data_IF_100422690593
#
_entry.id   IF_100422690593
#
_cell.length_a   1.000
_cell.length_b   1.000
_cell.length_c   1.000
_cell.angle_alpha   90.00
_cell.angle_beta   90.00
_cell.angle_gamma   90.00
#
_symmetry.space_group_name_H-M   'P 1'
#
loop_
_entity.id
_entity.type
_entity.pdbx_description
1 polymer ?
#
# COMPACT_ATOMS: atom_id res chain seq x y z
N UNK A 1 -8.91 4.82 -31.53
CA UNK A 1 -7.34 5.59 -32.16
C UNK A 1 -6.33 5.81 -30.60
N UNK A 2 -5.34 5.40 -31.10
CA UNK A 2 -3.89 5.45 -30.21
C UNK A 2 -3.21 6.51 -30.56
N UNK A 3 -2.41 7.14 -29.37
CA UNK A 3 -1.42 8.32 -29.55
C UNK A 3 -0.31 7.77 -28.57
N UNK A 4 0.94 7.27 -29.46
CA UNK A 4 1.44 6.67 -29.22
C UNK A 4 2.79 7.82 -28.87
N UNK A 5 2.98 7.90 -27.41
CA UNK A 5 3.71 8.63 -27.22
C UNK A 5 5.25 8.31 -26.57
N UNK A 6 6.61 8.77 -26.68
CA UNK A 6 7.98 8.83 -26.39
C UNK A 6 8.36 10.42 -25.98
N UNK A 7 9.00 10.26 -24.76
CA UNK A 7 9.64 11.33 -24.36
C UNK A 7 11.40 11.18 -24.16
N UNK A 8 11.90 12.52 -24.25
CA UNK A 8 13.33 12.52 -23.89
C UNK A 8 13.19 13.48 -22.87
N UNK A 9 14.66 13.19 -21.60
CA UNK A 9 13.82 14.29 -20.44
C UNK A 9 15.37 14.89 -20.34
N UNK A 10 15.50 15.59 -19.16
CA UNK A 10 16.46 15.96 -18.66
C UNK A 10 16.98 15.03 -16.80
N UNK A 11 16.06 13.96 -16.92
CA UNK A 11 16.64 13.01 -15.87
C UNK A 11 15.26 12.10 -15.07
N UNK A 12 15.10 11.62 -14.33
CA UNK A 12 13.94 10.74 -13.92
C UNK A 12 12.90 11.21 -13.28
N UNK A 13 12.83 12.35 -12.98
CA UNK A 13 11.62 12.90 -11.82
C UNK A 13 10.96 14.02 -12.40
N UNK A 14 9.49 13.73 -13.02
CA UNK A 14 9.39 15.38 -13.64
C UNK A 14 8.71 15.99 -12.95
N UNK A 15 8.99 15.91 -11.38
CA UNK A 15 8.95 17.07 -10.07
C UNK A 15 9.57 18.15 -9.94
N UNK A 16 10.75 17.67 -10.95
CA UNK A 16 12.61 18.55 -10.87
C UNK A 16 13.02 18.46 -12.35
N UNK A 17 12.35 17.71 -13.24
CA UNK A 17 12.85 17.68 -14.76
C UNK A 17 12.13 17.92 -15.70
N UNK A 18 12.78 18.55 -16.91
CA UNK A 18 11.54 18.61 -17.58
C UNK A 18 12.06 18.01 -19.69
N UNK A 19 11.17 17.83 -20.35
CA UNK A 19 11.06 17.51 -21.60
C UNK A 19 12.22 18.20 -22.47
N UNK A 20 12.65 16.99 -22.89
CA UNK A 20 13.91 17.84 -24.07
C UNK A 20 13.59 17.24 -25.59
N UNK A 21 12.80 16.19 -25.59
CA UNK A 21 11.95 15.74 -26.79
C UNK A 21 11.09 15.48 -26.93
N UNK A 22 9.92 15.13 -27.48
CA UNK A 22 8.46 14.90 -27.83
C UNK A 22 8.43 14.18 -28.82
N UNK A 23 7.88 12.62 -29.43
CA UNK A 23 7.59 12.36 -30.25
C UNK A 23 5.95 11.69 -29.61
N UNK A 24 4.95 12.19 -31.06
CA UNK A 24 3.60 11.02 -30.82
C UNK A 24 3.34 10.96 -32.18
N UNK A 25 2.86 9.79 -32.20
CA UNK A 25 2.30 8.40 -33.34
C UNK A 25 0.84 8.65 -32.92
N UNK A 26 -0.49 9.29 -33.73
CA UNK A 26 -1.34 9.16 -34.11
C UNK A 26 -1.98 7.73 -35.00
N UNK A 27 -2.24 6.23 -34.30
CA UNK A 27 -2.61 5.48 -34.92
C UNK A 27 -3.64 4.83 -34.86
N UNK A 28 -4.32 4.52 -36.02
CA UNK A 28 -5.82 4.19 -35.82
C UNK A 28 -6.09 2.35 -35.12
N UNK A 29 -4.87 1.67 -35.33
CA UNK A 29 -5.11 -0.07 -35.64
C UNK A 29 -3.86 -0.68 -36.13
N UNK A 30 -4.13 0.15 -37.83
CA UNK A 30 -3.30 -0.48 -39.20
C UNK A 30 -2.35 0.56 -39.45
N UNK A 31 -2.79 1.73 -39.43
CA UNK A 31 -1.80 2.95 -40.16
C UNK A 31 -1.64 4.49 -39.21
N UNK A 32 -0.02 4.84 -39.38
CA UNK A 32 -0.31 5.60 -38.29
C UNK A 32 -1.04 7.40 -39.53
N UNK A 33 -1.75 7.66 -38.84
CA UNK A 33 -2.94 8.55 -39.87
C UNK A 33 -2.56 10.17 -39.27
N UNK A 34 -1.44 10.48 -38.17
CA UNK A 34 -0.53 11.86 -37.72
C UNK A 34 0.21 11.54 -37.15
N UNK A 35 1.23 12.47 -37.05
CA UNK A 35 2.80 12.70 -36.61
C UNK A 35 3.40 14.21 -36.13
N UNK A 36 3.91 13.86 -34.31
CA UNK A 36 4.23 15.19 -33.88
C UNK A 36 5.20 15.16 -33.39
N UNK A 37 6.52 15.05 -34.00
CA UNK A 37 7.93 14.94 -33.50
C UNK A 37 8.69 16.24 -33.45
N UNK A 38 9.23 17.10 -32.29
CA UNK A 38 10.20 17.68 -32.15
C UNK A 38 10.49 17.74 -30.62
N UNK A 39 12.35 18.25 -30.71
CA UNK A 39 13.16 19.17 -29.39
C UNK A 39 12.10 20.24 -28.62
N UNK A 40 12.14 20.00 -27.48
CA UNK A 40 11.47 21.21 -26.54
C UNK A 40 12.70 21.39 -25.97
N UNK A 41 12.63 23.29 -25.66
CA UNK A 41 13.55 23.96 -24.89
C UNK A 41 13.28 23.42 -23.15
N UNK A 42 14.07 22.96 -22.64
CA UNK A 42 13.48 22.62 -21.01
C UNK A 42 13.34 23.79 -19.98
N UNK A 43 14.22 24.52 -20.65
CA UNK A 43 14.47 26.05 -19.92
C UNK A 43 15.23 25.85 -18.34
N UNK A 44 15.62 24.41 -18.51
CA UNK A 44 16.82 24.02 -17.59
C UNK A 44 18.11 23.57 -18.21
N UNK A 45 19.40 23.01 -17.54
CA UNK A 45 20.60 22.82 -18.33
C UNK A 45 20.39 21.23 -18.37
N UNK A 46 20.61 20.62 -19.26
CA UNK A 46 20.54 19.42 -19.61
C UNK A 46 22.24 18.74 -19.44
N UNK A 47 22.21 17.44 -17.96
CA UNK A 47 23.98 17.01 -17.42
C UNK A 47 23.99 16.46 -18.33
N UNK A 48 25.14 15.99 -18.35
CA UNK A 48 26.14 15.43 -19.57
C UNK A 48 25.53 13.82 -19.45
N UNK A 49 25.44 13.54 -18.24
CA UNK A 49 25.17 11.94 -18.47
C UNK A 49 23.94 11.68 -19.58
N UNK A 50 23.24 12.55 -18.89
CA UNK A 50 21.89 12.80 -19.96
C UNK A 50 22.30 12.91 -21.31
N UNK A 51 22.82 13.60 -21.70
CA UNK A 51 23.52 14.24 -22.66
C UNK A 51 23.95 12.59 -23.70
N UNK A 52 24.68 12.50 -22.98
CA UNK A 52 25.50 11.15 -23.65
C UNK A 52 24.17 9.61 -23.61
N UNK A 53 23.24 9.87 -22.75
CA UNK A 53 22.28 8.35 -23.14
C UNK A 53 21.17 9.13 -24.11
N UNK A 54 20.85 9.75 -24.23
CA UNK A 54 19.85 10.54 -25.35
C UNK A 54 20.82 11.34 -26.89
N UNK A 55 21.72 11.65 -26.44
CA UNK A 55 22.53 12.51 -27.56
C UNK A 55 21.99 14.09 -27.83
N UNK A 56 21.19 14.48 -27.06
CA UNK A 56 20.53 15.59 -27.02
C UNK A 56 21.51 16.68 -25.97
N UNK A 57 22.04 17.98 -26.87
CA UNK A 57 22.70 18.61 -26.31
C UNK A 57 22.30 19.79 -25.82
N UNK A 58 22.74 20.88 -25.25
CA UNK A 58 21.89 21.96 -24.68
C UNK A 58 21.85 23.32 -26.08
N UNK A 59 22.69 23.05 -26.63
CA UNK A 59 23.11 23.67 -27.94
C UNK A 59 21.57 23.44 -28.60
N UNK A 60 21.27 21.80 -28.88
CA UNK A 60 20.41 21.86 -29.52
C UNK A 60 19.00 22.06 -29.01
N UNK A 61 18.70 22.45 -28.33
CA UNK A 61 17.58 22.77 -27.39
C UNK A 61 17.63 24.34 -27.26
N UNK A 62 18.25 24.53 -27.18
CA UNK A 62 18.70 26.38 -26.81
C UNK A 62 17.42 27.01 -27.88
N UNK A 63 17.26 26.78 -28.98
CA UNK A 63 16.38 27.41 -30.14
C UNK A 63 15.30 26.56 -30.32
N UNK A 64 15.01 25.22 -29.78
CA UNK A 64 13.54 24.57 -29.55
C UNK A 64 12.96 25.31 -28.81
N UNK A 65 10.96 24.78 -29.88
CA UNK A 65 10.06 25.61 -28.85
C UNK A 65 9.98 25.15 -27.16
N UNK A 66 9.79 25.92 -26.33
CA UNK A 66 9.21 25.85 -25.21
C UNK A 66 7.51 25.02 -24.99
N UNK A 67 7.88 24.24 -24.18
CA UNK A 67 6.57 23.76 -23.99
C UNK A 67 5.15 23.80 -24.01
N UNK A 68 5.22 25.59 -23.53
CA UNK A 68 3.88 25.95 -23.82
C UNK A 68 3.70 26.57 -25.39
N UNK A 69 4.61 26.72 -26.05
CA UNK A 69 4.20 26.87 -27.67
C UNK A 69 3.88 25.25 -28.33
N UNK A 70 4.22 24.51 -28.02
CA UNK A 70 3.32 23.02 -28.70
C UNK A 70 2.24 22.34 -27.46
N UNK A 71 1.67 23.17 -26.39
CA UNK A 71 1.02 22.51 -26.11
C UNK A 71 -0.43 22.29 -26.17
N UNK A 72 -0.94 23.48 -27.42
CA UNK A 72 -2.05 23.08 -28.00
C UNK A 72 -1.89 21.84 -28.96
N UNK A 73 -0.44 21.70 -29.71
CA UNK A 73 -0.67 20.24 -30.61
C UNK A 73 -0.73 19.43 -29.94
N UNK A 74 -0.08 19.33 -28.66
CA UNK A 74 0.03 17.63 -28.00
C UNK A 74 -1.24 17.45 -27.31
N UNK A 75 -2.32 18.59 -27.12
CA UNK A 75 -4.16 18.42 -26.65
C UNK A 75 -4.51 17.93 -27.82
N UNK A 76 -4.52 18.52 -29.28
CA UNK A 76 -5.10 18.12 -30.34
C UNK A 76 -4.80 16.63 -30.81
N UNK A 77 -3.48 16.52 -30.79
CA UNK A 77 -3.52 15.01 -31.63
C UNK A 77 -3.37 14.09 -30.30
N UNK A 78 -3.63 14.18 -29.49
CA UNK A 78 -3.87 12.89 -28.65
C UNK A 78 -5.41 13.05 -28.04
N UNK A 79 -6.31 14.64 -28.41
CA UNK A 79 -7.69 13.91 -28.07
C UNK A 79 -8.35 12.87 -28.61
N UNK A 80 -9.64 12.33 -28.06
CA UNK A 80 -10.04 10.99 -28.41
C UNK A 80 -9.64 10.25 -28.47
N UNK A 81 -8.39 9.70 -27.94
CA UNK A 81 -6.91 8.68 -28.19
C UNK A 81 -7.03 8.09 -26.66
N UNK A 82 -6.44 6.82 -26.85
CA UNK A 82 -5.22 6.73 -26.02
C UNK A 82 -4.63 6.81 -25.62
N UNK A 83 -3.99 7.24 -24.64
CA UNK A 83 -2.25 7.99 -24.26
C UNK A 83 -1.45 6.30 -24.47
N UNK A 84 -0.35 6.13 -25.66
CA UNK A 84 0.09 4.31 -25.17
C UNK A 84 2.03 5.38 -25.01
N UNK A 85 2.34 3.98 -24.21
CA UNK A 85 3.74 4.43 -24.22
C UNK A 85 4.25 3.02 -23.29
N UNK A 86 5.60 2.82 -23.82
CA UNK A 86 6.41 1.88 -23.35
C UNK A 86 7.30 1.85 -22.05
N UNK A 87 6.06 1.70 -20.91
CA UNK A 87 6.10 2.12 -19.75
C UNK A 87 5.30 3.11 -19.27
N UNK A 88 4.18 3.61 -19.75
CA UNK A 88 3.64 4.52 -19.96
C UNK A 88 3.15 5.37 -18.50
N UNK A 89 3.40 5.17 -17.10
CA UNK A 89 3.26 6.11 -16.35
C UNK A 89 4.87 7.22 -16.37
N UNK A 90 5.72 6.51 -17.41
CA UNK A 90 6.79 7.69 -16.98
C UNK A 90 6.70 8.55 -17.46
N UNK A 91 6.26 8.58 -19.32
CA UNK A 91 5.84 9.45 -20.28
C UNK A 91 4.49 10.40 -19.86
N UNK A 92 3.88 9.63 -19.51
CA UNK A 92 2.14 10.18 -19.17
C UNK A 92 2.41 11.56 -17.82
N UNK A 93 3.35 11.23 -16.78
CA UNK A 93 3.47 12.03 -15.37
C UNK A 93 4.37 13.08 -16.19
N UNK A 94 5.51 13.13 -17.50
CA UNK A 94 5.81 14.27 -17.40
C UNK A 94 5.42 15.21 -18.67
N UNK A 95 4.44 14.38 -19.37
CA UNK A 95 3.51 15.62 -19.88
C UNK A 95 2.46 15.87 -19.24
N UNK A 96 2.14 14.97 -18.37
CA UNK A 96 0.88 16.25 -17.49
C UNK A 96 1.54 16.73 -17.02
N UNK A 97 2.97 16.91 -15.69
CA UNK A 97 3.49 17.77 -15.29
C UNK A 97 3.93 18.96 -16.11
N UNK A 98 3.91 19.07 -17.00
CA UNK A 98 4.61 20.10 -18.29
C UNK A 98 2.90 20.69 -18.07
N UNK A 99 2.10 20.67 -18.30
CA UNK A 99 0.68 20.78 -18.48
C UNK A 99 0.15 21.37 -17.18
N UNK A 100 0.22 20.86 -15.69
CA UNK A 100 -0.38 21.17 -14.16
C UNK A 100 0.95 22.32 -14.01
N UNK A 101 1.74 22.80 -14.65
CA UNK A 101 2.58 24.32 -15.02
C UNK A 101 2.12 25.16 -15.41
N UNK A 102 1.36 25.02 -16.21
CA UNK A 102 0.38 25.42 -17.48
C UNK A 102 -0.77 26.00 -17.04
N UNK A 103 -1.61 25.47 -15.56
CA UNK A 103 -2.69 25.33 -15.40
C UNK A 103 -3.44 24.53 -16.04
N UNK A 104 -3.39 23.40 -16.81
CA UNK A 104 -4.22 23.05 -17.62
C UNK A 104 -4.32 21.82 -17.18
N UNK A 105 -5.37 21.24 -16.98
CA UNK A 105 -5.54 19.23 -16.37
C UNK A 105 -5.50 18.62 -17.62
N UNK A 106 -4.43 17.99 -17.90
CA UNK A 106 -4.05 17.18 -18.72
C UNK A 106 -4.53 15.63 -18.42
N UNK A 107 -5.42 15.19 -18.93
CA UNK A 107 -6.30 13.89 -19.00
C UNK A 107 -6.37 13.29 -19.75
N UNK A 108 -6.04 11.86 -20.05
CA UNK A 108 -5.65 10.75 -21.29
C UNK A 108 -5.91 9.44 -20.23
N UNK A 109 -6.88 8.49 -20.89
CA UNK A 109 -7.02 7.26 -20.55
C UNK A 109 -5.28 6.81 -21.51
N UNK A 110 -4.97 5.85 -20.85
CA UNK A 110 -3.62 5.55 -20.66
C UNK A 110 -3.30 3.87 -21.05
N UNK A 111 -2.44 3.19 -22.04
CA UNK A 111 -1.97 2.39 -22.44
C UNK A 111 -0.30 1.70 -22.50
N UNK A 112 -0.31 0.74 -21.70
CA UNK A 112 1.31 0.40 -21.34
C UNK A 112 1.67 -0.59 -22.03
N UNK A 113 2.48 -0.57 -23.01
CA UNK A 113 2.47 -1.65 -23.79
C UNK A 113 3.43 -2.93 -22.99
N UNK A 114 4.28 -2.00 -22.05
CA UNK A 114 4.72 -3.26 -21.16
C UNK A 114 3.83 -4.10 -20.62
N UNK A 115 3.00 -3.59 -19.81
CA UNK A 115 1.63 -4.44 -19.51
C UNK A 115 0.85 -5.33 -20.30
N UNK A 116 0.54 -4.94 -21.18
CA UNK A 116 0.02 -5.62 -22.46
C UNK A 116 0.86 -6.66 -22.87
N UNK A 117 2.39 -6.22 -23.17
CA UNK A 117 3.02 -7.36 -23.68
C UNK A 117 3.33 -8.83 -22.60
N UNK A 118 3.52 -8.37 -21.54
CA UNK A 118 3.43 -9.36 -20.16
C UNK A 118 1.75 -10.43 -20.70
N UNK A 119 0.99 -9.42 -20.56
CA UNK A 119 -0.20 -10.28 -20.87
C UNK A 119 -0.56 -11.04 -22.78
N UNK A 120 -0.18 -10.58 -23.35
CA UNK A 120 -0.15 -11.80 -24.64
C UNK A 120 0.83 -12.08 -25.36
N UNK A 121 1.74 -11.93 -24.58
CA UNK A 121 3.73 -12.88 -24.53
C UNK A 121 4.22 -12.96 -23.19
N UNK A 122 3.47 -14.20 -22.48
CA UNK A 122 3.93 -14.26 -20.99
C UNK A 122 5.46 -15.50 -21.34
N UNK A 123 6.32 -15.24 -19.99
CA UNK A 123 7.39 -15.68 -20.21
C UNK A 123 8.39 -15.32 -21.16
N UNK A 124 8.57 -13.83 -21.31
CA UNK A 124 10.09 -13.28 -21.66
C UNK A 124 11.42 -13.30 -20.67
N UNK A 125 12.22 -12.84 -21.00
CA UNK A 125 13.30 -12.91 -19.81
C UNK A 125 13.05 -11.21 -19.34
N UNK A 126 12.59 -10.25 -20.94
CA UNK A 126 12.94 -8.96 -19.99
C UNK A 126 11.53 -8.24 -21.01
N UNK A 127 11.12 -7.45 -20.86
CA UNK A 127 10.33 -6.51 -21.53
C UNK A 127 10.36 -5.22 -22.09
N UNK A 128 11.78 -4.84 -21.37
CA UNK A 128 12.55 -3.66 -22.34
C UNK A 128 12.40 -3.24 -23.44
N UNK A 129 12.00 -2.27 -24.27
CA UNK A 129 11.73 -2.46 -25.82
C UNK A 129 12.58 -2.09 -26.30
N UNK A 130 13.67 -2.71 -26.55
CA UNK A 130 15.10 -3.22 -27.08
C UNK A 130 14.47 -5.04 -26.98
N UNK A 131 14.56 -5.20 -26.25
CA UNK A 131 14.86 -6.75 -25.85
C UNK A 131 13.42 -7.48 -26.42
N UNK A 132 12.03 -6.55 -26.34
CA UNK A 132 10.64 -7.21 -27.12
C UNK A 132 10.63 -7.29 -28.25
N UNK A 133 11.57 -6.09 -29.15
CA UNK A 133 11.73 -5.85 -30.38
C UNK A 133 12.61 -7.00 -30.84
N UNK A 134 13.43 -6.59 -30.45
CA UNK A 134 14.63 -8.43 -30.95
C UNK A 134 13.62 -9.64 -30.93
N UNK A 135 13.04 -9.53 -29.89
CA UNK A 135 12.26 -11.00 -29.43
C UNK A 135 11.06 -11.24 -30.70
N UNK A 136 10.61 -9.89 -31.12
CA UNK A 136 9.50 -9.71 -32.00
C UNK A 136 9.69 -9.65 -33.43
N UNK A 137 11.00 -10.02 -34.22
CA UNK A 137 11.69 -9.35 -35.19
C UNK A 137 11.55 -7.89 -35.79
N UNK A 138 11.14 -7.36 -34.67
CA UNK A 138 11.14 -5.51 -35.40
C UNK A 138 12.27 -4.62 -35.16
N UNK A 139 12.42 -4.00 -36.22
CA UNK A 139 13.95 -3.31 -36.56
C UNK A 139 13.65 -1.87 -35.96
N UNK A 140 14.95 -1.56 -34.57
CA UNK A 140 14.42 -0.44 -34.09
C UNK A 140 15.63 0.16 -35.15
N UNK A 141 14.66 1.77 -35.87
CA UNK A 141 15.71 2.95 -36.14
C UNK A 141 15.88 3.95 -34.78
N UNK A 142 17.04 4.39 -34.92
CA UNK A 142 17.41 5.63 -34.12
C UNK A 142 16.57 5.45 -32.93
N UNK A 143 17.80 4.36 -31.70
CA UNK A 143 17.62 3.85 -30.40
C UNK A 143 17.80 5.25 -29.95
N UNK A 144 16.76 5.76 -28.58
CA UNK A 144 17.56 6.39 -27.70
C UNK A 144 17.27 8.10 -28.41
N UNK A 145 16.03 7.94 -29.32
CA UNK A 145 15.60 9.22 -29.83
C UNK A 145 13.93 8.80 -29.66
N UNK A 146 13.23 9.67 -29.16
CA UNK A 146 12.07 9.94 -28.90
C UNK A 146 10.84 9.22 -30.14
N UNK A 147 11.17 9.77 -31.32
CA UNK A 147 10.82 9.34 -32.63
C UNK A 147 10.97 7.85 -32.83
N UNK A 148 12.35 7.34 -32.50
CA UNK A 148 12.45 6.03 -33.14
C UNK A 148 11.94 4.83 -31.96
N UNK A 149 11.63 5.30 -30.82
CA UNK A 149 11.50 4.42 -29.41
C UNK A 149 9.61 4.47 -29.52
N UNK A 150 8.91 5.77 -29.95
CA UNK A 150 7.59 5.67 -30.52
C UNK A 150 6.91 4.95 -31.77
N UNK A 151 8.55 5.17 -32.71
CA UNK A 151 7.85 4.02 -34.04
C UNK A 151 7.76 2.58 -33.57
N UNK A 152 8.84 2.39 -33.11
CA UNK A 152 9.19 0.65 -32.63
C UNK A 152 7.68 0.52 -31.74
N UNK A 153 7.36 1.11 -30.65
CA UNK A 153 6.19 1.30 -29.60
C UNK A 153 4.90 1.16 -30.75
N UNK A 154 5.09 1.56 -31.48
CA UNK A 154 3.48 1.40 -32.48
C UNK A 154 4.11 0.03 -33.44
N UNK A 155 4.60 -0.64 -33.97
CA UNK A 155 5.23 -1.50 -34.50
C UNK A 155 4.81 -2.71 -33.30
N UNK A 156 5.22 -2.49 -31.80
CA UNK A 156 4.39 -3.26 -30.96
C UNK A 156 3.62 -3.20 -30.57
N UNK A 157 2.80 -2.35 -30.69
CA UNK A 157 1.16 -1.93 -30.50
C UNK A 157 0.59 -2.75 -31.61
N UNK A 158 1.10 -2.42 -32.68
CA UNK A 158 0.28 -3.27 -33.48
C UNK A 158 0.20 -4.76 -33.88
N UNK A 159 1.52 -5.12 -33.73
CA UNK A 159 2.17 -6.79 -33.45
C UNK A 159 0.89 -7.22 -32.13
N UNK A 160 0.95 -6.78 -30.98
CA UNK A 160 -0.14 -7.12 -29.87
C UNK A 160 -1.71 -7.06 -29.98
N UNK A 161 -2.24 -5.87 -31.34
CA UNK A 161 -3.26 -5.85 -31.58
C UNK A 161 -3.89 -6.66 -32.40
N UNK A 162 -2.82 -7.69 -33.21
CA UNK A 162 -3.53 -8.66 -33.69
C UNK A 162 -3.16 -10.20 -33.14
N UNK A 163 -2.51 -9.90 -32.18
CA UNK A 163 -1.98 -11.45 -31.64
C UNK A 163 -3.77 -11.64 -30.52
N UNK A 164 -3.93 -10.71 -29.97
CA UNK A 164 -5.56 -10.87 -28.84
C UNK A 164 -6.38 -10.08 -29.27
N UNK A 165 -6.71 -10.06 -30.47
CA UNK A 165 -7.97 -9.10 -30.81
C UNK A 165 -9.46 -9.05 -29.57
N UNK A 166 -9.24 -10.00 -29.24
CA UNK A 166 -10.50 -10.24 -27.93
C UNK A 166 -10.41 -9.75 -26.73
N UNK A 167 -8.75 -8.97 -26.56
CA UNK A 167 -8.89 -8.01 -25.46
C UNK A 167 -9.39 -6.89 -25.64
N UNK A 168 -9.47 -6.41 -26.77
CA UNK A 168 -10.32 -4.87 -27.29
C UNK A 168 -11.30 -5.24 -28.09
N UNK A 169 -12.30 -6.23 -27.72
CA UNK A 169 -13.42 -6.35 -28.81
C UNK A 169 -14.46 -6.29 -27.30
N UNK A 170 -14.55 -6.34 -25.93
CA UNK A 170 -14.84 -6.42 -25.13
C UNK A 170 -15.04 -4.93 -24.33
N UNK A 171 -14.51 -3.99 -24.31
CA UNK A 171 -14.12 -2.57 -23.78
C UNK A 171 -12.66 -3.66 -22.54
N UNK A 172 -12.46 -2.65 -23.01
CA UNK A 172 -10.59 -2.76 -22.04
C UNK A 172 -10.60 -3.24 -21.23
N UNK A 173 -10.60 -4.87 -20.85
CA UNK A 173 -9.48 -5.42 -19.64
C UNK A 173 -8.08 -5.26 -19.48
N UNK A 174 -7.63 -4.17 -20.48
CA UNK A 174 -6.43 -3.76 -20.34
C UNK A 174 -6.12 -3.98 -18.86
N UNK A 175 -5.01 -3.68 -17.86
CA UNK A 175 -4.69 -2.74 -17.13
C UNK A 175 -4.05 -1.66 -17.42
N UNK A 176 -4.91 -0.80 -17.48
CA UNK A 176 -4.56 0.58 -18.23
C UNK A 176 -3.63 1.57 -16.61
N UNK A 177 -3.16 2.23 -16.94
CA UNK A 177 -2.21 2.83 -15.88
C UNK A 177 -3.34 3.89 -15.61
N UNK A 178 -4.74 3.80 -15.24
CA UNK A 178 -5.83 4.47 -15.48
C UNK A 178 -5.81 4.43 -13.57
N UNK A 179 -5.90 5.25 -13.35
CA UNK A 179 -5.71 5.40 -11.93
C UNK A 179 -7.80 5.86 -11.72
N UNK A 180 -8.52 4.92 -11.38
CA UNK A 180 -9.97 5.08 -11.40
C UNK A 180 -10.43 5.84 -10.24
N UNK A 181 -10.88 7.04 -11.26
CA UNK A 181 -11.23 8.19 -10.38
C UNK A 181 -12.36 8.96 -10.86
N UNK A 182 -13.54 9.67 -10.32
CA UNK A 182 -14.32 10.69 -11.04
C UNK A 182 -13.27 11.65 -12.05
N UNK A 183 -14.39 12.18 -12.83
CA UNK A 183 -12.99 12.97 -13.96
C UNK A 183 -13.03 14.17 -13.33
N UNK A 184 -13.57 14.83 -12.09
CA UNK A 184 -13.31 16.06 -11.66
C UNK A 184 -11.92 15.45 -10.29
N UNK A 185 -11.47 14.60 -9.86
CA UNK A 185 -10.89 14.45 -9.06
C UNK A 185 -9.63 15.10 -8.61
N UNK A 186 -9.64 15.67 -7.73
CA UNK A 186 -8.81 16.44 -6.77
C UNK A 186 -7.42 15.66 -6.89
N UNK A 187 -6.71 15.90 -7.52
CA UNK A 187 -5.49 15.12 -7.82
C UNK A 187 -4.15 15.89 -6.86
N UNK A 188 -4.25 16.94 -6.76
CA UNK A 188 -3.27 17.45 -5.50
C UNK A 188 -3.29 17.01 -4.47
N UNK A 189 -4.36 16.82 -4.08
CA UNK A 189 -4.88 16.26 -2.63
C UNK A 189 -4.34 14.68 -2.14
N UNK A 190 -4.59 14.19 -3.67
CA UNK A 190 -3.65 12.87 -3.47
C UNK A 190 -1.72 12.89 -3.70
N UNK A 191 -1.43 13.78 -4.03
CA UNK A 191 -0.02 14.12 -4.33
C UNK A 191 0.48 14.69 -2.69
N UNK A 192 -0.41 15.54 -2.10
CA UNK A 192 -0.20 16.00 -0.78
C UNK A 192 -0.38 15.19 0.93
N UNK A 193 -1.51 13.68 0.78
CA UNK A 193 -1.28 12.56 1.55
C UNK A 193 -0.08 12.01 2.23
N UNK A 194 0.51 12.12 2.96
CA UNK A 194 1.84 11.85 4.00
C UNK A 194 1.65 10.42 3.94
N UNK A 195 3.50 9.51 4.00
CA UNK A 195 3.45 8.47 4.14
C UNK A 195 3.64 8.08 5.68
N UNK A 196 2.01 8.01 6.43
CA UNK A 196 1.71 7.96 7.64
C UNK A 196 0.80 7.28 8.28
N UNK A 197 0.82 6.28 9.47
CA UNK A 197 -0.45 5.69 9.80
C UNK A 197 -1.86 6.75 9.88
N UNK A 198 -2.89 6.09 10.00
CA UNK A 198 -4.09 7.24 9.57
C UNK A 198 -5.63 6.69 9.09
N UNK A 199 -5.87 7.47 9.03
CA UNK A 199 -7.80 7.29 7.95
C UNK A 199 -7.87 8.07 6.96
N UNK A 200 -8.57 7.66 5.98
CA UNK A 200 -8.73 8.13 4.84
C UNK A 200 -10.20 8.41 4.52
N UNK A 201 -11.09 9.43 4.22
CA UNK A 201 -11.92 9.63 3.69
C UNK A 201 -12.24 9.97 2.27
N UNK A 202 -13.09 9.27 0.85
CA UNK A 202 -13.67 9.08 -0.01
C UNK A 202 -14.83 9.90 -0.13
N UNK A 203 -14.72 11.05 -0.66
CA UNK A 203 -16.44 11.67 -1.33
C UNK A 203 -16.62 11.93 -2.82
N UNK A 204 -18.05 11.59 -2.57
CA UNK A 204 -18.19 11.90 -4.29
C UNK A 204 -18.76 13.50 -4.31
N UNK A 205 -19.31 13.96 -5.55
CA UNK A 205 -19.62 14.90 -6.81
C UNK A 205 -20.59 15.54 -5.48
N UNK A 206 -21.48 15.49 -4.68
CA UNK A 206 -22.66 15.85 -3.72
C UNK A 206 -21.98 16.26 -2.37
N UNK A 207 -20.21 15.91 -2.20
CA UNK A 207 -19.81 16.03 -0.97
C UNK A 207 -20.32 14.75 -0.06
N UNK A 208 -21.15 13.86 -0.54
CA UNK A 208 -21.45 12.91 0.82
C UNK A 208 -20.30 11.88 0.69
N UNK A 209 -20.05 11.34 2.08
CA UNK A 209 -19.06 10.17 2.76
C UNK A 209 -19.62 8.84 2.17
N UNK A 210 -18.73 8.59 0.85
CA UNK A 210 -18.82 7.32 0.58
C UNK A 210 -17.97 6.23 0.92
N UNK A 211 -17.08 6.15 1.74
CA UNK A 211 -16.02 5.64 2.20
C UNK A 211 -14.98 6.18 3.06
N UNK A 212 -14.89 5.28 3.81
CA UNK A 212 -13.55 5.12 4.91
C UNK A 212 -12.71 4.27 4.61
N UNK A 213 -11.18 4.65 4.89
CA UNK A 213 -10.10 3.35 5.56
C UNK A 213 -9.00 3.72 6.22
N UNK A 214 -8.26 2.74 6.77
CA UNK A 214 -6.91 2.65 7.02
C UNK A 214 -5.77 2.42 6.92
N UNK A 215 -5.04 2.75 7.01
CA UNK A 215 -3.72 2.08 6.81
C UNK A 215 -2.60 2.33 7.86
N UNK A 216 -1.34 1.35 8.10
CA UNK A 216 -0.43 1.73 8.37
C UNK A 216 0.65 2.96 7.07
N UNK A 217 0.26 2.86 5.80
CA UNK A 217 0.41 4.30 5.14
C UNK A 217 -0.70 4.62 4.00
N UNK A 218 -1.06 5.19 4.51
CA UNK A 218 -2.42 5.99 3.87
C UNK A 218 -1.97 6.58 2.26
N UNK A 219 -1.27 7.10 2.26
CA UNK A 219 -0.75 7.69 0.71
C UNK A 219 -0.75 6.42 -0.27
N UNK A 220 0.06 5.29 0.14
CA UNK A 220 0.71 3.84 -0.65
C UNK A 220 -0.89 3.16 -0.33
N UNK A 221 -1.88 3.23 0.27
CA UNK A 221 -2.75 2.27 0.09
C UNK A 221 -3.78 2.77 -0.41
N UNK A 222 -4.16 4.44 -0.49
CA UNK A 222 -5.01 5.04 -1.53
C UNK A 222 -4.51 4.79 -2.58
N UNK A 223 -3.11 5.09 -3.27
CA UNK A 223 -2.52 4.74 -4.55
C UNK A 223 -2.69 3.49 -5.39
N UNK A 224 -2.63 2.34 -4.67
CA UNK A 224 -2.88 0.92 -4.84
C UNK A 224 -4.19 1.15 -5.36
N UNK A 225 -5.34 1.55 -4.38
CA UNK A 225 -6.03 0.97 -4.14
C UNK A 225 -6.79 1.96 -6.06
N UNK A 226 -6.40 3.35 -6.14
CA UNK A 226 -7.10 3.70 -7.53
C UNK A 226 -6.01 3.36 -8.46
N UNK A 227 -5.00 2.62 -8.66
CA UNK A 227 -4.11 2.31 -9.52
C UNK A 227 -4.88 0.86 -9.87
N UNK A 228 -5.30 -0.03 -8.90
CA UNK A 228 -4.82 -1.62 -8.99
C UNK A 228 -6.37 -1.44 -8.43
N UNK A 229 -7.84 -1.65 -8.51
CA UNK A 229 -8.58 -1.90 -8.07
C UNK A 229 -9.33 -3.51 -8.52
N UNK A 230 -9.16 -4.33 -6.25
CA UNK A 230 -9.10 -5.27 -6.97
C UNK A 230 -10.61 -5.96 -6.89
N UNK A 231 -11.63 -5.34 -7.06
CA UNK A 231 -13.17 -5.40 -7.10
C UNK A 231 -13.97 -4.54 -7.71
N UNK A 232 -14.80 -4.96 -8.52
CA UNK A 232 -16.28 -4.11 -9.30
C UNK A 232 -16.48 -3.26 -8.34
N UNK A 233 -16.57 -3.81 -6.84
CA UNK A 233 -17.35 -2.48 -5.93
C UNK A 233 -16.48 -1.45 -5.65
N UNK A 234 -14.62 -1.42 -5.45
CA UNK A 234 -13.59 -0.62 -5.52
C UNK A 234 -13.76 0.46 -6.70
N UNK A 235 -13.85 -0.10 -8.24
CA UNK A 235 -13.97 0.61 -9.37
C UNK A 235 -15.18 1.42 -9.20
N UNK A 236 -16.22 1.16 -8.69
CA UNK A 236 -17.43 1.64 -8.81
C UNK A 236 -17.65 2.64 -7.81
N UNK A 237 -16.94 2.65 -6.48
CA UNK A 237 -16.72 3.40 -5.36
C UNK A 237 -15.51 4.41 -5.74
N UNK A 238 -14.40 4.47 -7.10
CA UNK A 238 -13.82 4.82 -7.24
C UNK A 238 -13.93 6.35 -8.67
N UNK A 239 -14.57 5.43 -9.50
CA UNK A 239 -15.38 6.39 -9.90
C UNK A 239 -16.16 7.56 -9.82
N UNK A 240 -16.97 6.91 -8.43
CA UNK A 240 -17.54 8.11 -8.05
C UNK A 240 -16.74 9.27 -7.25
N UNK A 241 -15.10 9.10 -6.68
CA UNK A 241 -14.94 9.46 -5.70
C UNK A 241 -14.36 10.95 -6.51
N UNK A 242 -14.80 12.11 -6.22
CA UNK A 242 -14.11 13.38 -6.50
C UNK A 242 -12.97 14.10 -5.26
N UNK A 243 -13.37 13.88 -4.37
CA UNK A 243 -12.38 14.32 -2.97
C UNK A 243 -12.03 13.56 -2.37
N UNK A 244 -10.93 13.68 -1.46
CA UNK A 244 -10.63 12.72 -0.34
C UNK A 244 -9.71 13.82 0.85
N UNK A 245 -10.51 13.39 2.13
CA UNK A 245 -9.45 13.71 2.84
C UNK A 245 -8.91 12.23 4.20
N UNK A 246 -8.26 13.08 4.96
CA UNK A 246 -7.89 12.25 6.18
C UNK A 246 -7.32 12.68 7.16
N UNK A 247 -7.18 11.60 7.97
CA UNK A 247 -6.70 12.11 9.47
C UNK A 247 -5.65 10.86 10.21
N UNK A 248 -4.86 11.72 10.24
CA UNK A 248 -2.74 11.06 11.29
C UNK A 248 -3.95 10.74 12.34
N UNK A 249 -3.00 9.20 12.80
CA UNK A 249 -3.49 8.97 13.92
C UNK A 249 -2.24 8.50 14.74
N UNK A 250 -0.79 8.31 13.71
CA UNK A 250 0.53 7.62 14.00
C UNK A 250 0.12 6.51 15.26
N UNK A 251 -0.75 5.61 15.72
CA UNK A 251 -0.98 4.37 15.83
C UNK A 251 -2.10 3.70 15.06
N UNK A 252 -2.00 2.29 14.82
CA UNK A 252 -2.89 1.98 13.96
C UNK A 252 -4.37 0.92 14.87
N UNK A 253 -3.86 1.30 16.44
CA UNK A 253 -5.19 0.91 16.90
C UNK A 253 -6.03 1.97 17.09
N UNK A 254 -5.94 3.03 17.46
CA UNK A 254 -6.20 4.31 17.26
C UNK A 254 -6.99 4.56 15.64
N UNK A 255 -6.40 4.22 14.62
CA UNK A 255 -6.79 4.47 13.35
C UNK A 255 -8.03 3.15 12.71
N UNK A 256 -7.94 2.22 13.81
CA UNK A 256 -8.80 1.15 13.67
C UNK A 256 -10.38 1.28 14.47
N UNK A 257 -10.05 1.75 15.46
CA UNK A 257 -11.35 2.64 16.29
C UNK A 257 -12.07 3.70 15.49
N UNK A 258 -11.28 4.43 15.04
CA UNK A 258 -11.75 6.07 14.35
C UNK A 258 -12.68 5.34 12.89
N UNK A 259 -11.96 4.45 12.64
CA UNK A 259 -12.39 3.90 10.83
C UNK A 259 -13.79 3.38 11.68
N UNK A 260 -13.62 2.71 12.72
CA UNK A 260 -15.28 1.13 12.93
C UNK A 260 -15.93 2.48 13.64
N UNK A 261 -15.69 2.85 14.32
CA UNK A 261 -16.86 4.23 14.58
C UNK A 261 -17.13 5.02 13.40
N UNK A 262 -16.39 5.73 12.95
CA UNK A 262 -16.80 6.27 11.61
C UNK A 262 -17.49 6.02 10.58
N UNK A 263 -17.58 4.66 10.15
CA UNK A 263 -18.73 3.75 9.68
C UNK A 263 -19.63 3.44 9.91
N UNK A 264 -20.06 3.14 11.59
CA UNK A 264 -20.95 2.94 12.14
C UNK A 264 -21.85 4.26 12.04
N UNK A 265 -21.12 5.47 12.26
CA UNK A 265 -22.28 6.65 12.71
C UNK A 265 -22.09 7.27 11.06
N UNK A 266 -21.44 7.11 10.06
CA UNK A 266 -21.89 7.76 8.71
C UNK A 266 -22.51 6.73 8.05
N UNK A 267 -22.53 5.32 8.02
CA UNK A 267 -22.89 4.26 6.99
C UNK A 267 -22.23 4.27 5.57
N UNK A 268 -21.25 4.91 5.56
CA UNK A 268 -20.99 5.09 3.84
C UNK A 268 -21.01 3.63 3.06
N UNK A 269 -21.56 3.82 1.62
CA UNK A 269 -22.52 3.40 0.64
C UNK A 269 -21.51 1.90 0.38
N UNK A 270 -19.83 2.10 0.30
CA UNK A 270 -18.71 1.46 -0.13
C UNK A 270 -18.14 0.55 1.10
N UNK A 271 -18.62 0.73 2.44
CA UNK A 271 -18.12 0.50 3.60
C UNK A 271 -18.78 -1.45 4.17
N UNK A 272 -19.89 -1.32 3.04
CA UNK A 272 -20.91 -2.58 3.06
C UNK A 272 -20.52 -3.09 2.69
N UNK A 273 -19.76 -4.54 3.15
CA UNK A 273 -19.07 -5.84 3.30
C UNK A 273 -18.74 -6.35 4.74
N UNK A 274 -18.91 -7.96 4.48
CA UNK A 274 -18.38 -8.22 6.05
C UNK A 274 -17.07 -8.27 5.49
N UNK A 275 -15.93 -7.54 6.33
CA UNK A 275 -14.80 -7.63 6.13
C UNK A 275 -14.23 -9.34 5.88
N UNK A 276 -14.03 -9.16 4.41
CA UNK A 276 -13.37 -10.74 4.06
C UNK A 276 -12.16 -10.39 5.32
N UNK A 277 -12.46 -11.67 6.16
CA UNK A 277 -11.83 -11.56 7.48
C UNK A 277 -10.33 -12.16 6.64
N UNK A 278 -9.16 -11.27 6.87
CA UNK A 278 -7.99 -11.46 7.08
C UNK A 278 -7.64 -13.28 7.69
N UNK A 279 -7.32 -14.19 7.38
CA UNK A 279 -7.10 -15.81 7.90
C UNK A 279 -6.68 -15.32 9.17
N UNK A 280 -7.60 -15.07 9.81
CA UNK A 280 -7.47 -14.25 11.41
C UNK A 280 -7.43 -16.41 12.23
N UNK A 281 -6.02 -16.14 12.92
CA UNK A 281 -5.35 -17.33 13.48
C UNK A 281 -5.66 -17.07 15.44
N UNK A 282 -6.37 -18.21 15.87
CA UNK A 282 -6.13 -18.11 17.36
C UNK A 282 -4.62 -19.05 17.95
N UNK A 283 -4.74 -17.91 18.84
CA UNK A 283 -3.77 -19.28 20.28
C UNK A 283 -4.24 -19.55 21.38
N UNK A 284 -4.39 -21.16 20.82
CA UNK A 284 -5.41 -22.04 21.97
C UNK A 284 -4.10 -22.77 22.74
N UNK A 285 -4.76 -23.15 24.10
CA UNK A 285 -4.11 -23.53 24.86
C UNK A 285 -5.08 -24.66 25.23
N UNK A 286 -4.07 -25.99 25.27
CA UNK A 286 -4.97 -27.29 25.48
C UNK A 286 -3.76 -28.36 26.10
N UNK A 287 -4.57 -29.39 27.50
CA UNK A 287 -3.99 -30.04 27.89
C UNK A 287 -3.24 -31.20 27.46
N UNK A 288 -2.34 -31.37 27.53
CA UNK A 288 -2.11 -33.11 26.92
C UNK A 288 -2.15 -33.86 27.58
N UNK A 289 -2.05 -35.58 27.30
CA UNK A 289 -1.97 -36.41 28.27
C UNK A 289 -1.20 -37.12 28.86
N UNK A 290 -0.07 -36.20 28.92
CA UNK A 290 1.05 -36.06 29.96
C UNK A 290 0.54 -35.11 30.95
N UNK A 291 -0.42 -33.85 30.59
CA UNK A 291 -1.07 -32.60 31.71
C UNK A 291 -0.39 -32.02 31.59
N UNK A 292 0.56 -31.42 30.51
CA UNK A 292 1.13 -30.29 29.96
C UNK A 292 0.03 -29.22 29.01
N UNK A 293 0.30 -27.63 29.36
CA UNK A 293 -0.56 -26.74 28.95
C UNK A 293 0.26 -26.51 27.44
N UNK A 294 -0.17 -27.02 26.80
CA UNK A 294 0.09 -26.68 25.23
C UNK A 294 -0.36 -25.39 24.30
N UNK A 295 0.60 -25.12 23.59
CA UNK A 295 0.16 -23.72 23.21
C UNK A 295 0.49 -24.29 21.69
N UNK A 296 -1.09 -24.01 20.36
CA UNK A 296 -1.15 -24.28 19.68
C UNK A 296 -2.05 -22.88 18.93
N UNK A 297 -1.53 -22.25 17.25
CA UNK A 297 -1.65 -21.54 16.17
C UNK A 297 -2.75 -22.19 15.05
N UNK A 298 -3.92 -21.77 15.19
CA UNK A 298 -5.06 -22.57 14.41
C UNK A 298 -5.92 -21.24 13.57
N UNK A 299 -6.83 -21.25 12.64
CA UNK A 299 -7.94 -20.90 12.15
C UNK A 299 -8.77 -20.74 12.84
N UNK A 300 -9.62 -19.68 13.19
CA UNK A 300 -10.62 -19.34 13.81
C UNK A 300 -11.97 -19.80 13.40
N UNK A 301 -11.57 -20.75 12.21
CA UNK A 301 -12.86 -21.29 12.22
C UNK A 301 -12.88 -22.83 12.72
N UNK A 302 -12.06 -23.01 13.20
CA UNK A 302 -12.25 -24.83 13.82
C UNK A 302 -13.51 -24.72 14.72
N UNK A 303 -14.55 -25.47 14.39
CA UNK A 303 -15.55 -25.70 15.08
C UNK A 303 -15.41 -26.22 16.56
N UNK A 304 -15.72 -25.95 17.85
CA UNK A 304 -15.70 -26.32 19.16
C UNK A 304 -14.34 -25.90 20.05
N UNK A 305 -13.56 -24.47 19.39
CA UNK A 305 -12.31 -24.17 19.96
C UNK A 305 -12.66 -22.99 20.47
N UNK A 306 -12.21 -22.52 21.47
CA UNK A 306 -12.09 -20.87 21.69
C UNK A 306 -10.50 -20.41 21.91
N UNK A 307 -10.54 -19.37 20.94
CA UNK A 307 -9.31 -18.70 21.02
C UNK A 307 -8.81 -17.90 22.48
N UNK A 308 -7.71 -18.07 22.82
CA UNK A 308 -7.46 -17.44 24.18
C UNK A 308 -7.00 -16.01 23.81
N UNK A 309 -6.64 -15.77 22.57
CA UNK A 309 -6.26 -14.69 21.81
C UNK A 309 -6.43 -14.93 20.04
N UNK A 310 -6.70 -14.19 19.58
CA UNK A 310 -6.87 -13.82 18.24
C UNK A 310 -6.03 -12.94 17.57
N UNK A 311 -5.25 -13.10 16.13
CA UNK A 311 -4.23 -12.36 15.59
C UNK A 311 -4.25 -12.29 14.35
N UNK A 312 -3.73 -10.84 13.38
CA UNK A 312 -4.21 -10.52 11.67
C UNK A 312 -3.82 -12.19 11.13
N UNK A 313 -2.25 -12.24 11.47
CA UNK A 313 -1.48 -13.15 10.44
C UNK A 313 -1.09 -14.02 11.63
N UNK A 314 -0.35 -15.27 11.09
CA UNK A 314 0.59 -16.72 11.57
C UNK A 314 1.79 -15.93 12.28
N UNK A 315 2.35 -15.19 11.33
CA UNK A 315 3.57 -14.28 11.50
C UNK A 315 3.36 -13.94 13.05
N UNK A 316 2.13 -12.70 13.40
CA UNK A 316 1.97 -11.87 13.93
C UNK A 316 1.91 -13.17 15.77
N UNK A 317 0.66 -14.14 15.32
CA UNK A 317 0.63 -14.98 16.89
C UNK A 317 2.08 -15.77 17.14
N UNK A 318 2.80 -16.20 15.96
CA UNK A 318 3.82 -16.63 16.01
C UNK A 318 5.43 -16.27 17.06
N UNK A 319 5.23 -14.45 16.74
CA UNK A 319 6.07 -13.66 17.14
C UNK A 319 5.49 -13.47 18.30
N UNK A 320 4.20 -13.72 18.94
CA UNK A 320 3.62 -13.60 20.51
C UNK A 320 3.96 -15.29 21.11
N UNK A 321 3.64 -15.82 20.54
CA UNK A 321 4.20 -17.18 21.04
C UNK A 321 5.96 -16.96 21.23
N UNK A 322 6.89 -17.24 20.47
CA UNK A 322 8.05 -16.91 20.55
C UNK A 322 8.57 -16.13 22.06
N UNK A 323 7.56 -14.74 21.94
CA UNK A 323 8.16 -13.95 23.41
C UNK A 323 7.92 -14.81 24.56
N UNK A 324 6.17 -15.32 24.72
CA UNK A 324 6.40 -15.88 25.54
C UNK A 324 7.13 -16.80 25.89
N UNK A 325 7.96 -17.97 25.14
CA UNK A 325 8.47 -19.03 25.24
C UNK A 325 10.05 -18.53 25.80
N UNK A 326 10.24 -17.11 25.34
CA UNK A 326 11.60 -16.15 25.92
C UNK A 326 11.66 -16.02 27.12
N UNK A 327 9.88 -15.17 27.81
CA UNK A 327 10.28 -14.32 29.14
C UNK A 327 9.21 -15.11 29.55
N UNK A 328 8.93 -16.17 30.06
CA UNK A 328 8.32 -17.22 31.03
C UNK A 328 8.87 -18.86 30.50
N UNK A 329 10.02 -18.77 29.91
CA UNK A 329 10.90 -20.27 30.15
C UNK A 329 9.90 -21.46 29.94
N UNK A 330 9.52 -21.48 28.50
CA UNK A 330 8.35 -22.45 28.40
C UNK A 330 8.90 -23.09 26.79
N UNK A 331 8.31 -24.37 26.60
CA UNK A 331 8.93 -25.36 25.78
C UNK A 331 8.32 -25.49 24.12
N UNK A 332 9.45 -24.79 23.32
CA UNK A 332 9.36 -24.59 22.51
C UNK A 332 8.16 -25.49 21.64
N UNK A 333 8.90 -27.30 22.01
CA UNK A 333 7.82 -28.29 21.62
C UNK A 333 6.56 -28.14 22.04
N UNK A 334 6.28 -28.04 23.02
CA UNK A 334 5.28 -27.89 23.61
C UNK A 334 3.93 -26.59 22.99
N UNK A 335 4.50 -25.55 22.72
CA UNK A 335 4.56 -24.23 22.08
C UNK A 335 4.47 -24.51 20.35
N UNK A 336 4.93 -25.73 19.98
CA UNK A 336 4.53 -26.02 18.41
C UNK A 336 4.88 -24.87 17.40
N UNK A 337 6.48 -24.53 18.05
CA UNK A 337 7.68 -23.69 17.76
C UNK A 337 9.00 -24.78 17.29
N UNK A 338 8.91 -25.74 17.39
CA UNK A 338 9.81 -26.74 16.93
C UNK A 338 9.59 -28.30 16.87
N UNK A 339 10.39 -28.66 15.82
CA UNK A 339 9.83 -30.20 14.78
C UNK A 339 10.66 -31.17 15.04
N UNK A 340 12.02 -31.44 16.23
CA UNK A 340 12.70 -32.17 16.07
C UNK A 340 12.48 -33.59 16.79
N UNK A 341 13.27 -34.35 16.27
CA UNK A 341 13.31 -35.86 17.31
C UNK A 341 13.79 -35.77 18.65
N UNK A 342 13.86 -35.15 19.48
CA UNK A 342 14.53 -35.42 20.45
C UNK A 342 14.07 -33.52 21.67
N UNK A 343 15.05 -33.31 22.25
CA UNK A 343 14.93 -32.37 23.32
C UNK A 343 14.99 -31.33 22.51
N UNK A 344 13.80 -30.10 23.01
CA UNK A 344 13.64 -28.54 22.15
C UNK A 344 15.22 -27.89 22.22
N UNK A 345 15.24 -27.02 21.48
CA UNK A 345 16.85 -25.88 21.61
C UNK A 345 16.70 -25.50 22.47
N UNK A 346 15.78 -24.60 22.99
CA UNK A 346 15.90 -24.16 24.79
C UNK A 346 16.47 -24.83 25.10
N UNK A 347 15.75 -26.36 25.61
CA UNK A 347 16.50 -27.29 26.33
C UNK A 347 17.57 -27.44 26.27
N UNK A 348 18.24 -27.55 25.18
CA UNK A 348 19.97 -28.05 24.82
C UNK A 348 21.09 -26.72 25.32
N UNK A 349 20.34 -25.63 25.27
CA UNK A 349 21.23 -24.11 25.61
C UNK A 349 20.56 -24.17 27.21
N UNK A 350 20.12 -24.52 27.75
CA UNK A 350 19.45 -24.55 29.51
C UNK A 350 18.29 -23.54 29.24
N UNK A 351 17.81 -22.79 28.57
CA UNK A 351 16.41 -21.88 28.73
C UNK A 351 15.25 -23.01 28.86
N UNK A 352 15.12 -24.06 28.73
CA UNK A 352 14.01 -24.89 28.85
C UNK A 352 14.03 -25.80 29.71
N UNK A 353 12.90 -25.89 30.80
CA UNK A 353 13.33 -26.90 32.30
C UNK A 353 13.11 -28.47 32.14
N UNK A 354 12.84 -28.72 30.39
CA UNK A 354 12.93 -29.51 29.85
C UNK A 354 11.25 -30.41 30.04
N UNK A 355 9.83 -29.29 30.15
CA UNK A 355 8.86 -30.12 29.70
C UNK A 355 8.51 -31.28 28.96
N UNK A 356 9.59 -31.02 27.27
CA UNK A 356 9.25 -31.79 26.10
C UNK A 356 9.93 -33.21 26.65
N UNK A 357 10.94 -33.20 27.47
CA UNK A 357 11.52 -33.92 28.25
C UNK A 357 11.07 -35.07 29.53
N UNK A 358 9.84 -34.12 29.83
CA UNK A 358 9.26 -34.79 31.13
C UNK A 358 10.22 -34.50 32.60
N UNK A 359 11.38 -34.18 32.14
CA UNK A 359 12.31 -33.33 33.13
C UNK A 359 11.88 -32.97 34.38
N UNK A 360 10.96 -31.79 33.91
CA UNK A 360 10.27 -30.56 34.68
C UNK A 360 8.68 -31.36 34.81
N UNK A 361 8.01 -31.16 35.82
CA UNK A 361 6.94 -31.84 36.27
C UNK A 361 5.73 -30.51 35.85
N UNK A 362 4.19 -31.31 35.01
CA UNK A 362 3.30 -30.81 34.67
C UNK A 362 3.32 -29.30 35.25
N UNK A 363 2.92 -29.58 37.00
CA UNK A 363 2.55 -28.28 37.98
C UNK A 363 3.39 -26.93 37.52
N UNK A 364 4.53 -27.37 37.60
CA UNK A 364 5.66 -26.24 37.74
C UNK A 364 5.36 -25.38 36.04
N UNK A 365 5.79 -26.49 35.01
CA UNK A 365 5.31 -25.81 33.94
C UNK A 365 4.18 -25.08 33.56
N UNK A 366 2.77 -25.53 34.09
CA UNK A 366 1.77 -25.00 33.80
C UNK A 366 1.69 -23.73 34.73
N UNK A 367 2.14 -23.85 35.96
CA UNK A 367 2.05 -22.27 36.45
C UNK A 367 2.47 -21.21 35.59
N UNK A 368 4.04 -21.52 35.33
CA UNK A 368 4.45 -20.25 33.56
C UNK A 368 3.46 -20.34 32.80
N UNK A 369 2.97 -21.21 32.13
CA UNK A 369 2.29 -21.14 30.86
C UNK A 369 1.36 -20.73 31.19
N UNK A 370 0.36 -20.41 32.61
CA UNK A 370 -0.59 -19.93 32.65
C UNK A 370 -0.58 -18.40 33.02
N UNK A 371 0.43 -18.21 33.51
CA UNK A 371 1.28 -16.64 33.96
C UNK A 371 1.62 -15.90 32.21
N UNK A 372 1.84 -16.88 31.51
CA UNK A 372 2.14 -16.12 30.36
C UNK A 372 0.98 -15.89 29.58
N UNK A 373 -0.31 -16.80 29.59
CA UNK A 373 -1.80 -16.54 28.99
C UNK A 373 -2.12 -15.17 29.64
N UNK A 374 -2.18 -15.16 30.85
CA UNK A 374 -2.27 -14.01 31.57
C UNK A 374 -1.97 -12.69 31.78
N UNK A 375 -0.66 -12.52 31.27
CA UNK A 375 0.14 -11.58 30.61
C UNK A 375 -0.58 -10.80 29.23
N UNK A 376 -1.39 -11.68 28.05
CA UNK A 376 -1.57 -11.11 27.33
C UNK A 376 -2.75 -10.45 27.24
N UNK A 377 -4.15 -11.23 28.50
CA UNK A 377 -4.95 -10.46 28.91
C UNK A 377 -5.48 -9.16 29.30
N UNK A 378 -6.22 -8.76 28.84
CA UNK A 378 -6.36 -7.18 29.53
C UNK A 378 -7.71 -7.20 30.55
N UNK A 379 -8.20 -8.54 30.81
CA UNK A 379 -9.80 -8.46 31.85
C UNK A 379 -9.16 -8.49 32.89
N UNK A 380 -9.64 -7.18 33.47
CA UNK A 380 -9.39 -6.57 34.91
C UNK A 380 -8.68 -5.63 35.25
N UNK A 381 -7.87 -5.44 33.67
CA UNK A 381 -6.72 -4.47 34.12
C UNK A 381 -6.99 -3.29 33.63
N UNK A 382 -7.04 -1.89 34.16
CA UNK A 382 -6.58 -0.64 34.39
C UNK A 382 -5.16 0.33 33.70
N UNK A 383 -5.04 0.24 32.18
CA UNK A 383 -4.16 1.41 32.24
C UNK A 383 -4.21 1.66 30.41
N UNK A 384 -2.84 2.55 30.60
CA UNK A 384 -3.03 3.46 29.22
C UNK A 384 -1.78 2.86 28.68
N UNK A 385 -2.23 2.50 27.21
CA UNK A 385 -0.87 2.09 26.29
C UNK A 385 -0.61 3.19 25.42
N UNK A 386 0.58 3.47 25.52
CA UNK A 386 1.15 4.84 24.85
C UNK A 386 1.81 3.93 23.52
N UNK A 387 1.48 4.88 22.73
CA UNK A 387 1.95 4.43 21.28
C UNK A 387 2.72 5.79 20.24
N UNK A 388 2.91 5.92 19.31
CA UNK A 388 3.15 7.31 18.63
C UNK A 388 2.26 7.78 18.09
N UNK A 389 2.51 9.25 18.14
CA UNK A 389 1.31 10.63 17.57
C UNK A 389 1.47 10.28 16.48
N UNK A 390 0.82 11.45 15.98
CA UNK A 390 0.58 11.88 14.74
C UNK A 390 1.91 12.53 13.65
N UNK A 391 2.60 13.32 14.76
CA UNK A 391 3.55 14.16 14.63
C UNK A 391 4.59 13.77 15.01
N UNK A 392 6.20 14.11 14.65
CA UNK A 392 7.39 14.02 15.28
C UNK A 392 7.58 14.72 16.57
N UNK A 393 7.81 13.78 17.39
CA UNK A 393 7.72 14.33 19.31
C UNK A 393 6.32 13.94 19.86
N UNK A 394 5.19 13.82 19.43
CA UNK A 394 3.63 13.60 19.57
C UNK A 394 3.85 11.85 20.19
N UNK A 395 2.94 11.50 20.85
CA UNK A 395 2.81 10.32 21.38
C UNK A 395 0.86 10.32 21.42
N UNK A 396 0.56 9.19 20.92
CA UNK A 396 -0.89 8.76 21.54
C UNK A 396 -0.71 7.80 22.79
N UNK A 397 -2.10 7.69 23.16
CA UNK A 397 -2.84 6.65 24.08
C UNK A 397 -3.90 6.55 23.97
N UNK A 398 -3.76 4.49 23.90
CA UNK A 398 -5.26 3.77 24.54
C UNK A 398 -5.70 3.86 25.95
N UNK A 399 -6.71 4.17 26.02
CA UNK A 399 -7.09 3.92 28.11
C UNK A 399 -7.67 2.82 27.59
N UNK A 400 -7.67 2.15 28.37
CA UNK A 400 -8.56 0.66 29.20
C UNK A 400 -8.57 0.88 30.28
N UNK A 401 -10.26 0.68 31.15
CA UNK A 401 -10.53 0.67 32.59
C UNK A 401 -11.37 -0.59 32.28
N UNK A 402 -10.60 -1.64 33.45
CA UNK A 402 -11.50 -2.67 33.80
C UNK A 402 -11.73 -3.73 32.67
N UNK A 403 -10.34 -3.73 31.60
CA UNK A 403 -10.37 -4.19 30.28
C UNK A 403 -11.68 -3.99 29.35
N UNK A 404 -12.00 -2.74 29.08
CA UNK A 404 -12.57 -1.88 28.36
C UNK A 404 -11.87 -0.70 27.81
N UNK A 405 -11.54 -1.09 26.19
CA UNK A 405 -11.80 0.32 25.57
C UNK A 405 -12.41 1.59 25.93
N UNK A 406 -11.89 2.58 26.73
CA UNK A 406 -13.16 3.57 26.87
C UNK A 406 -12.57 5.53 26.58
N UNK A 407 -11.35 5.23 25.76
CA UNK A 407 -10.90 6.02 25.14
C UNK A 407 -9.59 6.58 24.56
N UNK A 408 -8.74 7.20 24.03
CA UNK A 408 -7.79 7.86 23.45
C UNK A 408 -7.61 9.13 22.66
N UNK A 409 -6.08 9.28 22.64
CA UNK A 409 -5.58 10.72 22.58
C UNK A 409 -4.79 10.77 22.39
N UNK A 410 -3.77 11.89 22.34
CA UNK A 410 -2.70 12.31 21.86
C UNK A 410 -2.08 13.30 22.52
N UNK A 411 -0.73 13.31 22.94
CA UNK A 411 -0.42 14.65 23.78
C UNK A 411 1.52 14.73 23.17
N UNK A 412 2.28 15.76 23.53
CA UNK A 412 3.55 15.84 23.28
C UNK A 412 4.06 15.82 25.20
N UNK A 413 4.69 14.82 25.00
CA UNK A 413 5.40 14.37 26.75
C UNK A 413 6.19 15.84 27.36
N UNK A 414 6.51 16.21 26.29
CA UNK A 414 7.25 17.68 26.90
C UNK A 414 6.02 18.89 27.66
N UNK A 415 5.23 18.94 26.83
CA UNK A 415 4.31 19.83 27.64
C UNK A 415 3.26 18.96 28.93
N UNK A 416 3.03 17.84 28.98
CA UNK A 416 2.08 16.84 29.62
C UNK A 416 3.06 16.56 31.30
N UNK A 417 4.48 16.92 30.93
CA UNK A 417 5.33 15.78 31.91
C UNK A 417 4.56 14.59 32.49
N UNK A 418 4.68 14.51 33.54
CA UNK A 418 3.88 13.27 34.53
C UNK A 418 2.46 13.03 34.90
N UNK A 419 1.89 13.88 34.48
CA UNK A 419 0.49 13.95 34.92
C UNK A 419 -0.67 12.86 34.40
N UNK A 420 -0.69 11.82 34.57
CA UNK A 420 -1.34 11.00 33.84
C UNK A 420 -2.91 11.12 33.99
N UNK A 421 -3.40 12.37 35.39
CA UNK A 421 -4.43 12.70 35.27
C UNK A 421 -5.44 13.18 34.66
N UNK A 422 -4.16 14.17 33.38
CA UNK A 422 -4.56 15.22 32.87
C UNK A 422 -4.82 13.96 31.31
N UNK A 423 -4.11 13.42 31.24
CA UNK A 423 -4.24 12.01 29.80
C UNK A 423 -5.87 11.60 29.93
N UNK A 424 -5.92 11.14 31.05
CA UNK A 424 -7.29 10.51 31.57
C UNK A 424 -8.38 11.18 31.30
N UNK A 425 -8.50 12.38 31.83
CA UNK A 425 -9.51 13.31 31.50
C UNK A 425 -9.72 14.57 30.29
N UNK A 426 -8.37 13.96 29.27
CA UNK A 426 -8.33 14.80 27.93
C UNK A 426 -8.49 13.92 26.42
N UNK A 427 -9.18 12.24 27.51
CA UNK A 427 -9.12 11.16 26.22
C UNK A 427 -10.09 11.49 25.96
N UNK A 428 -10.08 11.30 24.41
CA UNK A 428 -11.52 11.26 23.95
C UNK A 428 -12.33 10.04 23.42
N UNK A 429 -13.66 9.95 24.79
CA UNK A 429 -14.14 8.55 24.91
C UNK A 429 -14.29 8.11 23.07
N UNK A 430 -14.43 6.61 23.67
CA UNK A 430 -14.49 5.74 22.24
C UNK A 430 -15.31 4.79 22.79
N UNK A 431 -16.12 3.78 21.99
CA UNK A 431 -16.25 2.55 21.80
C UNK A 431 -15.48 1.49 22.15
N UNK A 432 -16.10 0.13 22.76
CA UNK A 432 -15.19 -1.05 22.96
C UNK A 432 -15.28 -2.21 21.94
N UNK A 433 -14.23 -2.16 21.20
CA UNK A 433 -13.79 -2.95 19.99
C UNK A 433 -12.92 -4.29 20.39
N UNK A 434 -13.77 -5.28 20.16
CA UNK A 434 -13.42 -6.38 20.40
C UNK A 434 -12.23 -6.86 19.42
N UNK A 435 -12.19 -6.46 18.23
CA UNK A 435 -11.14 -6.55 17.29
C UNK A 435 -9.90 -5.68 17.64
N UNK A 436 -9.98 -4.64 18.17
CA UNK A 436 -9.12 -3.70 18.88
C UNK A 436 -8.49 -4.24 20.55
N UNK A 437 -9.37 -5.11 20.95
CA UNK A 437 -8.36 -5.80 21.60
C UNK A 437 -8.02 -6.60 21.70
N UNK A 438 -7.83 -7.77 20.57
CA UNK A 438 -7.15 -8.52 20.23
C UNK A 438 -5.71 -7.93 19.56
N UNK A 439 -5.61 -7.01 18.94
CA UNK A 439 -4.56 -6.39 18.14
C UNK A 439 -3.81 -5.73 19.48
N UNK A 440 -4.58 -5.33 21.18
CA UNK A 440 -3.53 -5.00 21.92
C UNK A 440 -2.89 -6.44 22.77
N UNK A 441 -2.84 -7.37 22.60
CA UNK A 441 -2.24 -8.50 23.12
C UNK A 441 -1.54 -8.82 22.06
N UNK A 442 -0.88 -8.83 20.88
CA UNK A 442 0.20 -8.23 20.06
C UNK A 442 1.19 -7.51 20.69
N UNK A 443 0.79 -6.19 20.87
CA UNK A 443 1.43 -5.00 21.72
C UNK A 443 2.11 -5.36 23.33
N UNK A 444 1.24 -6.02 23.92
CA UNK A 444 1.47 -6.31 25.53
C UNK A 444 2.71 -7.40 25.56
N UNK A 445 3.00 -8.28 24.69
CA UNK A 445 3.60 -9.06 23.91
C UNK A 445 4.80 -8.65 23.62
N UNK A 446 4.87 -7.31 23.46
CA UNK A 446 6.23 -6.15 23.06
C UNK A 446 6.26 -5.00 23.63
N UNK A 447 6.81 -5.23 24.95
CA UNK A 447 6.62 -4.10 25.20
C UNK A 447 8.34 -2.60 25.34
N UNK A 448 9.26 -3.75 24.54
CA UNK A 448 9.73 -2.53 23.79
C UNK A 448 9.80 -1.76 22.57
N UNK A 449 8.09 -1.75 22.08
CA UNK A 449 8.23 -1.42 21.21
C UNK A 449 6.74 -0.46 21.76
N UNK A 450 6.59 -0.35 22.65
CA UNK A 450 4.91 -0.08 23.60
C UNK A 450 5.28 0.60 24.74
N UNK A 451 5.10 1.81 25.13
CA UNK A 451 5.06 1.89 26.97
C UNK A 451 3.30 1.81 27.82
N UNK A 452 3.30 1.23 28.75
CA UNK A 452 2.35 0.75 29.33
C UNK A 452 2.41 1.26 30.43
N UNK A 453 1.11 2.50 30.99
CA UNK A 453 1.22 3.06 31.94
C UNK A 453 -0.04 2.18 33.33
N UNK A 454 0.01 1.66 34.21
CA UNK A 454 -0.92 1.18 34.94
C UNK A 454 -1.92 2.12 35.98
N UNK A 455 -3.17 2.31 35.99
CA UNK A 455 -3.99 2.73 36.24
C UNK A 455 -4.56 2.71 37.91
#
# INVERSE_FOLDING_TARGET
MYAVVDIETTGGSPKTHRITEIAIYLFDGTDIVDEFVTLVNPETFIPYHITRLTGITNEMVTEAPRFYEIAKRVVEITSDALFVAHNVNFDYHFVQNEFDRLGYPFMRETLCTVRLSRKCIPGLKSYSLGNLCQSLGIEINNRHRAAGDAYATVSVLKMLLGLKPELFANGLDIPTGIMHYAPNFNYQKLRDIPECVGVYYLYNSRGELIFIGRSDNIKKSIKEQFELPRTKKSERMLAQTVDIDYMLTGSELIAQIIEAEGIVENNPEFNTGKRVRQREVGLYAVIDGHGYLNFTIDTLSVKGKVPRVSFESKEKAKSVVNWLINNFGLCQTLCGQYGGSGPCFHRQIGLCMGACTQDESPGQYNLRANAALQSLSIEGKSFLLIDKGRNYGEQSFLKVINGRIAGYGFFNPEYVGNSIDLLIETATPCGHHNDVVNAIADRLANPTAYRIINL
#
